data_IF_453601259455
#
_entry.id   IF_453601259455
#
_cell.length_a   1.000
_cell.length_b   1.000
_cell.length_c   1.000
_cell.angle_alpha   90.00
_cell.angle_beta   90.00
_cell.angle_gamma   90.00
#
_symmetry.space_group_name_H-M   'P 1'
#
loop_
_entity.id
_entity.type
_entity.pdbx_description
1 polymer ?
#
# COMPACT_ATOMS: atom_id res chain seq x y z
N UNK A 1 -27.44 34.55 -36.99
CA UNK A 1 -25.46 34.07 -36.73
C UNK A 1 -25.83 35.16 -35.31
N UNK A 2 -26.09 34.14 -34.21
CA UNK A 2 -26.18 33.80 -32.93
C UNK A 2 -24.45 33.72 -32.46
N UNK A 3 -23.64 34.44 -31.95
CA UNK A 3 -22.79 34.14 -31.35
C UNK A 3 -22.66 33.90 -29.63
N UNK A 4 -21.82 33.32 -29.15
CA UNK A 4 -21.27 33.36 -27.76
C UNK A 4 -22.66 32.26 -26.72
N UNK A 5 -22.20 31.61 -25.65
CA UNK A 5 -21.10 31.02 -25.76
C UNK A 5 -21.02 29.85 -24.93
N UNK A 6 -20.61 28.89 -25.75
CA UNK A 6 -20.36 27.38 -24.87
C UNK A 6 -18.86 27.35 -24.17
N UNK A 7 -18.96 28.40 -23.14
CA UNK A 7 -17.80 28.43 -22.48
C UNK A 7 -17.74 26.64 -22.26
N UNK A 8 -17.03 25.92 -22.33
CA UNK A 8 -16.59 24.91 -21.82
C UNK A 8 -16.34 25.12 -20.24
N UNK A 9 -17.16 24.51 -19.47
CA UNK A 9 -17.08 24.12 -18.13
C UNK A 9 -15.81 23.36 -18.06
N UNK A 10 -14.60 23.98 -17.63
CA UNK A 10 -13.14 23.22 -17.39
C UNK A 10 -13.71 22.81 -16.20
N UNK A 11 -13.94 21.86 -15.96
CA UNK A 11 -14.23 21.18 -14.27
C UNK A 11 -12.93 21.62 -13.97
N UNK A 12 -12.99 22.58 -13.09
CA UNK A 12 -11.92 23.20 -12.54
C UNK A 12 -11.75 21.24 -11.39
N UNK A 13 -10.86 21.12 -11.57
CA UNK A 13 -10.24 19.83 -10.57
C UNK A 13 -9.72 20.78 -9.85
N UNK A 14 -10.17 20.70 -8.45
CA UNK A 14 -9.80 21.63 -7.45
C UNK A 14 -7.94 21.39 -6.94
N UNK A 15 -7.65 22.01 -7.36
CA UNK A 15 -5.85 21.97 -7.06
C UNK A 15 -5.62 21.59 -5.84
N UNK A 16 -5.77 20.19 -5.54
CA UNK A 16 -5.10 19.67 -4.10
C UNK A 16 -3.58 19.09 -4.44
N UNK A 17 -2.85 19.04 -3.52
CA UNK A 17 -1.68 18.34 -3.42
C UNK A 17 -1.91 17.07 -3.77
N UNK A 18 -1.02 16.61 -4.79
CA UNK A 18 -0.50 15.54 -5.52
C UNK A 18 0.00 14.41 -4.50
N UNK A 19 -0.90 13.38 -4.47
CA UNK A 19 -0.48 12.10 -3.42
C UNK A 19 0.45 11.16 -4.04
N UNK A 20 0.99 11.52 -4.79
CA UNK A 20 1.95 10.13 -5.24
C UNK A 20 3.01 10.50 -4.51
N UNK A 21 3.53 11.17 -4.03
CA UNK A 21 4.70 11.47 -3.01
C UNK A 21 4.68 10.44 -1.67
N UNK A 22 3.34 10.89 -0.99
CA UNK A 22 2.54 9.90 -0.16
C UNK A 22 2.58 8.19 -0.45
N UNK A 23 1.94 8.05 -1.35
CA UNK A 23 2.23 6.97 -1.83
C UNK A 23 3.67 6.25 -2.13
N UNK A 24 4.63 6.28 -2.78
CA UNK A 24 5.87 5.85 -3.03
C UNK A 24 6.38 6.25 -1.82
N UNK A 25 6.19 7.04 -0.65
CA UNK A 25 7.24 7.21 0.46
C UNK A 25 7.01 6.14 1.23
N UNK A 26 5.28 5.96 1.54
CA UNK A 26 4.95 4.80 2.12
C UNK A 26 5.34 3.47 1.52
N UNK A 27 5.17 3.07 0.48
CA UNK A 27 5.65 1.98 -0.26
C UNK A 27 7.47 1.81 0.36
N UNK A 28 7.98 2.58 0.08
CA UNK A 28 9.63 2.56 -0.29
C UNK A 28 9.83 2.31 1.56
N UNK A 29 9.32 3.24 2.04
CA UNK A 29 10.05 2.64 3.79
C UNK A 29 9.65 1.67 4.02
N UNK A 30 8.46 1.14 4.02
CA UNK A 30 8.08 -0.21 4.33
C UNK A 30 8.39 -1.36 4.16
N UNK A 31 8.94 -1.13 2.42
CA UNK A 31 9.55 -2.27 1.90
C UNK A 31 11.25 -2.56 2.06
N UNK A 32 11.25 -1.17 2.81
CA UNK A 32 13.27 -0.91 3.01
C UNK A 32 13.11 -1.33 4.62
N UNK A 33 12.45 -1.31 5.60
CA UNK A 33 12.71 -2.12 6.93
C UNK A 33 12.13 -3.48 6.93
N UNK A 34 11.14 -4.47 5.83
CA UNK A 34 10.91 -5.40 5.29
C UNK A 34 12.30 -6.06 5.04
N UNK A 35 13.20 -5.45 4.05
CA UNK A 35 14.26 -6.25 3.22
C UNK A 35 15.39 -5.73 4.96
N UNK A 36 15.20 -5.00 5.40
CA UNK A 36 16.59 -4.93 6.27
C UNK A 36 15.96 -6.31 7.13
N UNK A 37 15.30 -6.65 7.75
CA UNK A 37 14.70 -7.81 8.28
C UNK A 37 15.43 -9.12 7.54
N UNK A 38 14.57 -9.07 6.27
CA UNK A 38 15.02 -10.30 5.37
C UNK A 38 16.15 -10.65 4.66
N UNK A 39 17.39 -9.46 4.60
CA UNK A 39 18.81 -9.27 4.36
C UNK A 39 19.33 -9.31 5.59
N UNK A 40 18.93 -10.21 6.89
CA UNK A 40 19.23 -10.17 8.36
C UNK A 40 20.21 -9.68 8.63
N UNK A 41 20.12 -8.24 8.51
CA UNK A 41 21.03 -6.31 8.85
C UNK A 41 20.56 -6.10 10.30
N UNK A 42 19.28 -7.14 11.09
CA UNK A 42 19.01 -6.55 12.21
C UNK A 42 18.23 -8.17 13.34
N UNK A 43 18.74 -8.25 14.67
CA UNK A 43 18.12 -9.45 15.28
C UNK A 43 16.55 -9.95 14.69
N UNK A 44 16.95 -11.32 14.94
CA UNK A 44 15.53 -11.40 15.05
C UNK A 44 14.16 -11.04 15.46
N UNK A 45 14.69 -10.37 16.53
CA UNK A 45 13.76 -10.58 17.82
C UNK A 45 12.83 -8.67 17.54
N UNK A 46 13.56 -7.98 16.54
CA UNK A 46 13.48 -6.69 15.61
C UNK A 46 12.95 -7.06 14.34
N UNK A 47 12.92 -7.97 13.89
CA UNK A 47 11.83 -7.87 12.74
C UNK A 47 10.76 -7.68 12.46
N UNK A 48 9.69 -7.73 13.29
CA UNK A 48 8.53 -7.16 13.22
C UNK A 48 8.27 -5.72 13.42
N UNK A 49 9.21 -5.14 13.79
CA UNK A 49 9.40 -3.80 13.54
C UNK A 49 8.61 -3.06 12.26
N UNK A 50 8.45 -3.68 11.25
CA UNK A 50 7.62 -3.45 9.65
C UNK A 50 6.12 -3.59 10.22
N UNK A 51 5.72 -4.44 10.85
CA UNK A 51 4.37 -4.35 11.42
C UNK A 51 4.08 -3.10 11.42
N UNK A 52 4.21 -2.19 12.01
CA UNK A 52 3.73 -0.86 12.39
C UNK A 52 3.65 0.31 11.28
N UNK A 53 4.67 -0.18 10.08
CA UNK A 53 4.47 1.00 8.85
C UNK A 53 4.24 0.26 8.25
N UNK A 54 3.72 -1.46 8.04
CA UNK A 54 2.46 -2.37 7.38
C UNK A 54 1.17 -2.18 7.25
N UNK A 55 0.60 -1.66 8.82
CA UNK A 55 -0.47 -1.34 9.08
C UNK A 55 -0.86 0.17 8.73
N UNK A 56 0.02 1.20 9.11
CA UNK A 56 -0.21 2.66 9.18
C UNK A 56 0.50 3.40 7.76
N UNK A 57 1.58 2.99 7.72
CA UNK A 57 2.44 3.87 6.32
C UNK A 57 2.05 3.29 5.13
N UNK A 58 2.62 1.95 5.08
CA UNK A 58 2.41 1.20 3.57
C UNK A 58 0.74 0.62 3.12
N UNK A 59 0.40 0.75 4.56
CA UNK A 59 -0.91 0.41 4.47
C UNK A 59 -2.11 1.51 4.45
N UNK A 60 -2.44 1.81 5.47
CA UNK A 60 -3.42 2.60 5.38
C UNK A 60 -3.28 4.01 4.69
N UNK A 61 -2.28 4.72 4.71
CA UNK A 61 -1.48 6.17 4.07
C UNK A 61 -1.59 5.70 2.78
N UNK A 62 -1.02 4.85 2.41
CA UNK A 62 -0.48 4.60 0.55
C UNK A 62 -2.29 4.00 -0.11
N UNK A 63 -2.88 3.42 0.80
CA UNK A 63 -4.27 3.49 0.48
C UNK A 63 -4.68 4.56 0.27
N UNK A 64 -5.15 5.47 1.58
CA UNK A 64 -5.47 6.61 1.27
C UNK A 64 -4.70 7.49 0.14
N UNK A 65 -4.07 7.32 0.06
CA UNK A 65 -2.89 8.16 -1.53
C UNK A 65 -3.65 7.59 -2.66
N UNK A 66 -3.95 6.00 -2.70
CA UNK A 66 -4.78 5.76 -3.71
C UNK A 66 -5.98 6.27 -3.89
N UNK A 67 -6.85 6.41 -3.70
CA UNK A 67 -7.94 7.00 -3.24
C UNK A 67 -8.00 8.57 -3.31
N UNK A 68 -6.98 9.37 -2.96
CA UNK A 68 -6.88 10.67 -3.60
C UNK A 68 -6.26 10.54 -4.92
N UNK A 69 -5.61 9.64 -5.66
CA UNK A 69 -5.68 9.58 -7.61
C UNK A 69 -6.60 9.30 -8.33
N UNK A 70 -7.45 8.89 -7.68
CA UNK A 70 -8.59 7.96 -8.26
C UNK A 70 -9.32 9.36 -8.22
N UNK A 71 -9.94 10.52 -7.54
CA UNK A 71 -10.40 11.73 -7.43
C UNK A 71 -9.57 12.49 -8.80
N UNK A 72 -8.63 12.36 -8.81
CA UNK A 72 -7.92 13.04 -9.61
C UNK A 72 -7.16 12.26 -11.05
N UNK A 73 -7.84 11.34 -11.34
CA UNK A 73 -7.99 10.80 -12.71
C UNK A 73 -6.80 10.00 -12.85
N UNK A 74 -6.00 9.48 -11.89
CA UNK A 74 -4.89 9.25 -12.25
C UNK A 74 -5.18 7.72 -11.78
N UNK A 75 -5.59 6.99 -13.27
CA UNK A 75 -5.37 5.94 -13.01
C UNK A 75 -3.82 4.64 -12.80
N UNK A 76 -2.71 5.42 -12.25
CA UNK A 76 -1.48 4.44 -12.28
C UNK A 76 -1.75 4.47 -10.95
N UNK A 77 -1.37 5.46 -10.02
CA UNK A 77 -1.34 5.84 -8.90
C UNK A 77 -2.77 5.24 -8.05
N UNK A 78 -3.88 5.91 -8.43
CA UNK A 78 -5.16 5.12 -8.04
C UNK A 78 -5.07 3.27 -7.71
N UNK A 79 -4.55 2.71 -8.65
CA UNK A 79 -4.34 1.29 -9.02
C UNK A 79 -3.20 1.23 -8.16
N UNK A 80 -1.82 1.67 -8.37
CA UNK A 80 -0.85 0.62 -7.86
C UNK A 80 -1.14 1.14 -6.46
N UNK A 81 -1.17 2.57 -5.67
CA UNK A 81 -0.68 2.84 -3.96
C UNK A 81 -2.14 1.80 -3.32
N UNK A 82 -3.70 1.67 -4.16
CA UNK A 82 -4.62 0.72 -3.34
C UNK A 82 -4.22 -0.46 -3.52
N UNK A 83 -3.75 -0.96 -4.49
CA UNK A 83 -3.25 -2.38 -4.52
C UNK A 83 -1.89 -2.71 -3.63
N UNK A 84 -1.20 -1.83 -3.54
CA UNK A 84 0.20 -1.67 -2.36
C UNK A 84 -0.05 -1.57 -1.04
N UNK A 85 -1.07 -0.97 -0.57
CA UNK A 85 -2.45 -0.68 0.34
C UNK A 85 -2.49 -1.39 0.93
N UNK A 86 -3.37 -2.28 0.15
CA UNK A 86 -4.01 -3.25 0.41
C UNK A 86 -3.04 -4.94 0.76
N UNK A 87 -1.78 -4.91 0.21
CA UNK A 87 -0.77 -5.74 0.44
C UNK A 87 -0.62 -5.82 1.60
N UNK A 88 0.10 -4.55 2.02
CA UNK A 88 0.53 -4.25 3.62
C UNK A 88 -0.65 -4.46 4.40
N UNK A 89 -1.09 -4.09 3.99
CA UNK A 89 -2.64 -4.17 5.44
C UNK A 89 -2.73 -5.91 5.95
N UNK A 90 -3.03 -6.54 4.07
CA UNK A 90 -3.21 -7.94 4.08
C UNK A 90 -1.68 -8.84 4.82
N UNK A 91 -0.65 -7.97 4.42
CA UNK A 91 0.54 -8.92 5.00
C UNK A 91 0.82 -8.68 6.49
N UNK A 92 0.53 -7.64 6.88
CA UNK A 92 0.52 -7.46 8.30
C UNK A 92 -0.17 -8.14 9.31
N UNK A 93 -2.03 -8.37 8.55
CA UNK A 93 -2.73 -8.55 9.18
C UNK A 93 -2.26 -10.87 9.53
N UNK A 94 -1.66 -11.30 8.57
CA UNK A 94 -1.77 -12.15 8.21
C UNK A 94 -0.59 -12.72 9.56
N UNK A 95 0.20 -12.05 9.57
CA UNK A 95 1.63 -12.18 10.53
C UNK A 95 0.97 -11.91 11.56
N UNK A 96 0.12 -10.72 11.85
CA UNK A 96 -0.21 -10.91 13.24
C UNK A 96 -1.03 -12.05 13.81
N UNK A 97 -1.90 -12.51 12.98
CA UNK A 97 -3.37 -13.16 13.10
C UNK A 97 -2.20 -15.06 13.51
N UNK A 98 -0.91 -15.08 12.59
CA UNK A 98 -0.67 -16.27 12.96
C UNK A 98 0.35 -16.17 14.20
N UNK A 99 1.18 -14.90 14.71
CA UNK A 99 1.78 -14.62 15.97
C UNK A 99 0.96 -14.45 16.85
N UNK A 100 -0.56 -14.43 17.07
CA UNK A 100 -1.24 -14.58 18.47
C UNK A 100 -1.70 -15.95 18.08
N UNK A 101 -1.86 -16.85 17.22
CA UNK A 101 -2.41 -18.16 17.06
C UNK A 101 -3.69 -18.38 16.74
N UNK A 102 -4.53 -17.32 15.84
CA UNK A 102 -5.52 -17.27 15.45
C UNK A 102 -5.52 -18.31 14.37
N UNK A 103 -4.83 -17.66 13.42
CA UNK A 103 -3.97 -18.96 12.13
C UNK A 103 -2.49 -19.89 12.83
N UNK A 104 -3.50 -20.79 12.50
CA UNK A 104 -1.73 -22.06 12.54
C UNK A 104 -1.94 -22.50 11.16
N UNK A 105 -0.47 -22.31 10.32
CA UNK A 105 -0.18 -23.02 8.91
C UNK A 105 0.56 -24.36 9.58
N UNK A 106 0.67 -25.00 10.61
CA UNK A 106 1.31 -25.80 10.76
C UNK A 106 2.79 -25.94 9.60
N UNK A 107 3.03 -27.28 9.21
CA UNK A 107 4.35 -27.51 7.79
C UNK A 107 3.99 -26.52 6.64
N UNK A 108 2.64 -25.75 6.60
CA UNK A 108 3.18 -25.43 5.43
C UNK A 108 2.86 -23.86 5.35
N UNK A 109 3.16 -22.86 6.86
CA UNK A 109 3.49 -21.79 6.60
C UNK A 109 3.86 -20.78 5.42
N UNK A 110 5.16 -21.20 4.81
CA UNK A 110 5.87 -21.19 3.89
C UNK A 110 4.95 -21.24 2.40
N UNK A 111 3.97 -22.26 2.33
CA UNK A 111 3.59 -22.35 1.18
C UNK A 111 2.47 -21.34 1.02
N UNK A 112 1.64 -21.03 2.64
CA UNK A 112 0.42 -20.08 2.45
C UNK A 112 1.09 -18.70 2.47
N UNK A 113 2.29 -18.08 2.67
CA UNK A 113 2.48 -16.97 2.74
C UNK A 113 3.30 -16.89 0.99
N UNK A 114 3.99 -18.00 0.59
CA UNK A 114 4.54 -18.20 -0.91
C UNK A 114 3.42 -17.68 -1.91
N UNK A 115 2.28 -18.20 -1.93
CA UNK A 115 0.79 -18.18 -2.77
C UNK A 115 0.47 -16.60 -2.84
N UNK A 116 0.76 -16.09 -1.40
CA UNK A 116 0.21 -14.83 -1.07
C UNK A 116 1.34 -13.79 -2.05
N UNK A 117 2.17 -14.08 -1.36
CA UNK A 117 3.93 -13.49 -2.33
C UNK A 117 3.33 -13.30 -3.97
N UNK A 118 3.41 -14.27 -4.55
CA UNK A 118 3.35 -14.77 -6.02
C UNK A 118 2.13 -13.98 -6.33
N UNK A 119 0.91 -13.78 -5.91
CA UNK A 119 -0.19 -12.97 -6.20
C UNK A 119 -0.33 -11.48 -6.58
N UNK A 120 0.73 -11.41 -5.79
CA UNK A 120 1.19 -9.83 -6.04
C UNK A 120 2.51 -9.07 -6.74
N UNK A 121 3.27 -9.96 -7.75
CA UNK A 121 4.10 -9.23 -8.69
C UNK A 121 3.59 -10.18 -10.11
#
# INVERSE_FOLDING_TARGET
MSKNNGITEVSQVEATADPSALGLGAFALTTFVLSVGNAQLIPDEAKPAFLGLAFFYGGLAQLLAGMQDYKKNNVFGATAFSSYGAFWLSLATLTLLEAIGVINWGAHGGIAIGVFLIGFT
#
